data_IF_231063188452
#
_entry.id   IF_231063188452
#
_cell.length_a   1.000
_cell.length_b   1.000
_cell.length_c   1.000
_cell.angle_alpha   90.00
_cell.angle_beta   90.00
_cell.angle_gamma   90.00
#
_symmetry.space_group_name_H-M   'P 1'
#
loop_
_entity.id
_entity.type
_entity.pdbx_description
1 polymer ?
#
# COMPACT_ATOMS: atom_id res chain seq x y z
N UNK A 1 -93.96 3.26 -14.50
CA UNK A 1 -93.83 4.46 -15.12
C UNK A 1 -93.06 5.44 -14.43
N UNK A 2 -91.52 5.58 -14.50
CA UNK A 2 -91.15 6.45 -13.85
C UNK A 2 -90.10 7.20 -14.42
N UNK A 3 -90.50 8.52 -14.30
CA UNK A 3 -89.91 9.69 -15.46
C UNK A 3 -88.03 10.32 -14.96
N UNK A 4 -87.54 9.97 -15.81
CA UNK A 4 -85.93 10.53 -16.17
C UNK A 4 -85.57 12.29 -15.85
N UNK A 5 -84.92 12.23 -14.38
CA UNK A 5 -84.05 13.69 -13.80
C UNK A 5 -83.23 13.81 -14.90
N UNK A 6 -82.99 14.70 -15.78
CA UNK A 6 -81.24 15.03 -16.60
C UNK A 6 -80.69 16.14 -15.76
N UNK A 7 -79.65 15.66 -15.02
CA UNK A 7 -78.76 16.60 -14.72
C UNK A 7 -77.18 16.83 -15.28
N UNK A 8 -77.01 18.07 -15.86
CA UNK A 8 -76.12 18.41 -17.14
C UNK A 8 -74.74 18.15 -16.15
N UNK A 9 -73.80 17.63 -17.37
CA UNK A 9 -72.57 17.29 -17.31
C UNK A 9 -71.15 18.42 -17.06
N UNK A 10 -70.68 18.91 -16.37
CA UNK A 10 -69.97 20.29 -16.16
C UNK A 10 -68.44 19.71 -16.54
N UNK A 11 -67.73 20.22 -17.91
CA UNK A 11 -66.59 20.28 -18.36
C UNK A 11 -65.53 20.54 -17.39
N UNK A 12 -65.11 19.33 -16.77
CA UNK A 12 -64.07 19.52 -16.27
C UNK A 12 -62.61 19.91 -17.02
N UNK A 13 -61.86 20.96 -16.20
CA UNK A 13 -60.80 21.79 -17.10
C UNK A 13 -59.27 21.01 -16.51
N UNK A 14 -58.67 20.01 -17.92
CA UNK A 14 -57.46 19.37 -17.91
C UNK A 14 -56.39 20.11 -17.40
N UNK A 15 -55.89 20.17 -16.15
CA UNK A 15 -54.85 20.68 -15.15
C UNK A 15 -53.53 20.11 -16.47
N UNK A 16 -52.51 21.08 -16.94
CA UNK A 16 -51.52 21.58 -17.45
C UNK A 16 -50.72 19.92 -17.03
N UNK A 17 -49.85 18.71 -17.86
CA UNK A 17 -49.27 18.24 -18.40
C UNK A 17 -47.80 18.99 -17.84
N UNK A 18 -47.64 18.51 -16.40
CA UNK A 18 -45.97 19.15 -15.78
C UNK A 18 -44.79 18.05 -17.29
N UNK A 19 -44.32 18.70 -17.97
CA UNK A 19 -43.00 18.52 -18.78
C UNK A 19 -42.52 17.01 -18.37
N UNK A 20 -42.58 15.65 -18.95
CA UNK A 20 -41.51 14.75 -18.00
C UNK A 20 -40.11 15.28 -17.96
N UNK A 21 -39.82 14.70 -16.47
CA UNK A 21 -38.29 15.32 -16.45
C UNK A 21 -37.80 13.83 -17.19
N UNK A 22 -36.91 14.67 -18.47
CA UNK A 22 -35.66 13.50 -18.78
C UNK A 22 -35.07 13.41 -17.44
N UNK A 23 -35.16 12.16 -16.92
CA UNK A 23 -34.01 11.39 -16.01
C UNK A 23 -33.05 11.01 -17.05
N UNK A 24 -31.77 12.03 -17.29
CA UNK A 24 -30.58 11.79 -17.64
C UNK A 24 -29.92 10.76 -16.97
N UNK A 25 -30.53 9.48 -16.75
CA UNK A 25 -29.48 8.47 -15.74
C UNK A 25 -28.11 8.77 -16.41
N UNK A 26 -27.13 9.67 -15.37
CA UNK A 26 -25.72 9.74 -15.48
C UNK A 26 -25.05 8.03 -15.98
N UNK A 27 -24.16 8.05 -16.28
CA UNK A 27 -23.51 6.45 -17.05
C UNK A 27 -22.78 6.11 -15.40
N UNK A 28 -23.15 5.31 -14.62
CA UNK A 28 -22.64 5.26 -13.76
C UNK A 28 -20.91 4.51 -14.23
N UNK A 29 -19.88 5.03 -14.04
CA UNK A 29 -18.65 3.92 -13.98
C UNK A 29 -18.67 2.56 -14.07
N UNK A 30 -17.97 2.08 -14.60
CA UNK A 30 -17.57 0.88 -14.35
C UNK A 30 -16.92 0.14 -12.73
N UNK A 31 -16.79 -0.93 -11.94
CA UNK A 31 -16.46 -1.05 -10.51
C UNK A 31 -15.17 -0.60 -10.47
N UNK A 32 -14.37 -0.70 -12.26
CA UNK A 32 -13.12 -1.33 -12.30
C UNK A 32 -12.51 0.33 -12.63
N UNK A 33 -13.44 1.19 -13.00
CA UNK A 33 -13.23 2.43 -13.43
C UNK A 33 -13.06 3.03 -12.31
N UNK A 34 -14.03 3.13 -11.47
CA UNK A 34 -14.45 3.72 -9.85
C UNK A 34 -13.35 3.53 -9.09
N UNK A 35 -12.51 2.16 -9.26
CA UNK A 35 -11.69 1.72 -8.23
C UNK A 35 -10.40 2.56 -8.73
N UNK A 36 -10.00 2.90 -10.09
CA UNK A 36 -8.70 3.14 -10.96
C UNK A 36 -9.00 5.07 -10.11
N UNK A 37 -10.31 5.75 -10.49
CA UNK A 37 -10.37 7.02 -9.95
C UNK A 37 -10.24 7.15 -8.51
N UNK A 38 -10.46 6.11 -7.55
CA UNK A 38 -10.17 6.04 -6.02
C UNK A 38 -8.36 6.39 -5.76
N UNK A 39 -7.67 5.18 -6.39
CA UNK A 39 -6.43 5.08 -6.72
C UNK A 39 -5.86 5.92 -6.89
N UNK A 40 -6.46 7.20 -8.41
CA UNK A 40 -6.00 8.09 -8.87
C UNK A 40 -5.80 9.52 -7.60
N UNK A 41 -7.16 9.36 -6.78
CA UNK A 41 -7.46 10.46 -5.99
C UNK A 41 -6.49 10.39 -4.38
N UNK A 42 -5.91 8.88 -4.18
CA UNK A 42 -5.45 8.80 -3.03
C UNK A 42 -4.00 9.24 -3.66
N UNK A 43 -3.75 8.67 -4.66
CA UNK A 43 -2.26 8.90 -5.49
C UNK A 43 -1.96 10.82 -5.39
N UNK A 44 -2.82 11.77 -5.37
CA UNK A 44 -2.73 12.75 -5.70
C UNK A 44 -2.91 13.43 -4.16
N UNK A 45 -4.05 13.30 -3.17
CA UNK A 45 -3.90 13.37 -2.03
C UNK A 45 -2.26 13.21 -1.21
N UNK A 46 -1.80 12.09 -1.33
CA UNK A 46 -0.74 11.80 -0.61
C UNK A 46 0.53 12.50 -1.49
N UNK A 47 0.26 12.44 -2.58
CA UNK A 47 1.96 13.13 -3.10
C UNK A 47 1.73 14.40 -2.55
N UNK A 48 0.50 15.42 -2.52
CA UNK A 48 0.42 16.44 -1.71
C UNK A 48 0.86 16.75 -0.93
N UNK A 49 -0.10 15.89 0.34
CA UNK A 49 0.64 15.65 1.98
C UNK A 49 2.55 15.31 2.19
N UNK A 50 2.55 14.52 1.50
CA UNK A 50 3.96 14.22 1.56
C UNK A 50 4.65 15.19 1.02
N UNK A 51 4.58 16.29 0.31
CA UNK A 51 5.36 17.22 -0.10
C UNK A 51 5.26 18.45 0.52
N UNK A 52 4.30 18.81 1.26
CA UNK A 52 3.59 19.76 2.39
C UNK A 52 4.68 19.31 3.56
N UNK A 53 4.68 17.91 4.19
CA UNK A 53 5.59 17.86 5.07
C UNK A 53 7.10 17.85 4.99
N UNK A 54 7.64 17.20 3.79
CA UNK A 54 8.94 17.68 3.60
C UNK A 54 9.65 18.61 2.86
N UNK A 55 8.36 19.95 2.56
CA UNK A 55 9.17 20.86 1.85
C UNK A 55 10.17 22.19 3.16
N UNK A 56 10.98 22.34 2.83
CA UNK A 56 11.90 22.99 3.63
C UNK A 56 11.19 24.41 4.52
N UNK A 57 10.38 24.43 5.40
CA UNK A 57 10.10 25.44 6.43
C UNK A 57 10.58 26.35 7.28
N UNK A 58 11.67 27.05 6.51
CA UNK A 58 12.62 27.22 7.14
C UNK A 58 13.64 26.69 7.98
N UNK A 59 14.54 26.99 9.02
CA UNK A 59 15.21 25.75 9.71
C UNK A 59 14.26 24.79 10.27
N UNK A 60 13.74 23.91 9.65
CA UNK A 60 13.17 22.50 10.01
C UNK A 60 14.19 22.38 11.02
N UNK A 61 13.72 21.72 12.24
CA UNK A 61 14.84 21.45 13.15
C UNK A 61 14.70 19.70 13.09
N UNK A 62 14.03 18.73 12.51
CA UNK A 62 13.78 17.86 12.60
C UNK A 62 12.96 16.83 11.28
N UNK A 63 14.12 17.02 9.96
CA UNK A 63 13.71 16.20 8.72
C UNK A 63 13.70 14.49 8.72
N UNK A 64 14.33 14.41 9.55
CA UNK A 64 14.22 12.94 9.75
C UNK A 64 12.42 12.72 10.60
N UNK A 65 12.03 13.48 11.47
CA UNK A 65 10.87 13.09 11.74
C UNK A 65 9.48 13.82 11.23
N UNK A 66 10.54 14.44 10.43
CA UNK A 66 9.07 14.81 9.23
C UNK A 66 8.97 13.60 8.02
N UNK A 67 10.06 13.00 7.61
CA UNK A 67 10.09 11.62 6.71
C UNK A 67 8.87 10.96 7.86
N UNK A 68 9.36 10.88 8.99
CA UNK A 68 8.53 9.68 9.45
C UNK A 68 7.04 10.16 9.75
N UNK A 69 7.00 11.04 9.95
CA UNK A 69 5.40 11.03 10.11
C UNK A 69 4.51 11.18 8.88
N UNK A 70 5.31 11.66 7.90
CA UNK A 70 4.41 11.09 6.45
C UNK A 70 4.12 9.95 6.00
N UNK A 71 5.11 9.27 6.62
CA UNK A 71 5.03 8.02 5.98
C UNK A 71 4.07 7.45 6.98
N UNK A 72 4.01 7.64 8.32
CA UNK A 72 3.28 6.83 9.51
C UNK A 72 1.52 7.41 8.70
N UNK A 73 1.39 8.98 8.24
CA UNK A 73 0.16 9.60 8.20
C UNK A 73 -0.05 8.82 6.48
N UNK A 74 0.86 8.39 5.77
CA UNK A 74 -0.35 7.63 4.51
C UNK A 74 -0.29 6.13 4.88
N UNK A 75 0.10 5.33 5.83
CA UNK A 75 -0.08 4.05 6.19
C UNK A 75 -1.36 4.45 7.27
N UNK A 76 -1.12 5.01 7.82
CA UNK A 76 -2.69 5.30 8.93
C UNK A 76 -4.06 5.77 8.28
N UNK A 77 -3.89 6.21 7.19
CA UNK A 77 -4.38 6.73 6.10
C UNK A 77 -4.89 5.43 5.33
N UNK A 78 -4.29 4.62 4.99
CA UNK A 78 -4.76 2.95 4.51
C UNK A 78 -5.22 2.32 5.79
N UNK A 79 -4.66 2.21 6.76
CA UNK A 79 -5.40 1.38 7.40
C UNK A 79 -7.19 1.86 7.86
N UNK A 80 -6.86 3.19 7.64
CA UNK A 80 -8.46 3.87 8.06
C UNK A 80 -9.47 3.28 7.22
N UNK A 81 -8.95 3.39 5.75
CA UNK A 81 -10.04 3.02 4.73
C UNK A 81 -9.83 1.64 4.69
N UNK A 82 -9.13 1.03 5.19
CA UNK A 82 -9.16 -0.68 4.99
C UNK A 82 -10.31 -1.27 6.19
N UNK A 83 -10.33 -0.39 7.43
CA UNK A 83 -10.84 -0.56 8.68
C UNK A 83 -12.44 -0.25 8.17
N UNK A 84 -12.93 1.21 7.07
CA UNK A 84 -13.94 1.32 6.95
C UNK A 84 -14.91 0.18 5.99
N UNK A 85 -13.63 -0.44 5.14
CA UNK A 85 -14.36 -1.42 4.09
C UNK A 85 -14.79 -2.51 4.76
N UNK A 86 -16.47 -2.75 4.20
CA UNK A 86 -17.31 -4.27 4.76
C UNK A 86 -17.40 -4.99 3.93
N UNK A 87 -16.12 -5.63 3.14
CA UNK A 87 -15.91 -6.75 2.30
C UNK A 87 -17.15 -7.82 2.69
N UNK A 88 -17.70 -8.32 1.24
CA UNK A 88 -18.62 -9.25 1.09
C UNK A 88 -17.99 -10.35 -0.46
N UNK A 89 -17.52 -11.83 0.25
CA UNK A 89 -17.07 -12.25 1.51
C UNK A 89 -16.12 -11.62 2.24
N UNK A 90 -16.22 -11.83 3.65
CA UNK A 90 -14.71 -11.31 4.73
C UNK A 90 -13.82 -11.86 4.37
N UNK A 91 -12.73 -10.83 4.91
CA UNK A 91 -11.31 -11.23 5.27
C UNK A 91 -10.85 -12.72 5.46
N UNK A 92 -10.32 -13.47 4.99
CA UNK A 92 -9.62 -14.70 6.06
C UNK A 92 -8.75 -14.19 6.43
N UNK A 93 -7.75 -12.76 5.95
CA UNK A 93 -6.97 -12.16 7.32
C UNK A 93 -7.34 -12.07 8.06
N UNK A 94 -6.53 -12.18 8.94
CA UNK A 94 -6.23 -11.93 11.02
C UNK A 94 -4.71 -12.19 11.10
N UNK A 95 -4.44 -11.46 12.60
CA UNK A 95 -3.77 -11.54 13.09
C UNK A 95 -3.35 -12.78 13.22
N UNK A 96 -1.50 -13.50 12.83
CA UNK A 96 -1.02 -14.43 12.92
C UNK A 96 -1.46 -15.00 11.68
N UNK A 97 -1.61 -14.91 10.82
CA UNK A 97 -1.93 -15.62 9.52
C UNK A 97 -0.61 -15.18 8.92
N UNK A 98 0.08 -15.64 8.31
CA UNK A 98 1.46 -15.97 7.98
C UNK A 98 1.43 -16.26 6.02
N UNK A 99 0.47 -16.66 5.81
CA UNK A 99 1.02 -17.01 4.40
C UNK A 99 1.62 -16.31 3.39
N UNK A 100 0.89 -14.96 3.41
CA UNK A 100 1.50 -14.03 2.69
C UNK A 100 3.46 -13.30 2.87
N UNK A 101 3.24 -13.82 4.40
CA UNK A 101 4.99 -13.64 4.82
C UNK A 101 6.04 -14.45 3.86
N UNK A 102 5.27 -14.88 2.96
CA UNK A 102 6.14 -15.89 2.08
C UNK A 102 6.47 -15.33 0.88
N UNK A 103 6.33 -14.18 0.89
CA UNK A 103 6.21 -12.89 -0.80
C UNK A 103 7.49 -12.07 -0.17
N UNK A 104 8.18 -11.97 -1.50
CA UNK A 104 9.34 -10.61 -0.67
C UNK A 104 8.63 -9.87 -1.86
N UNK A 105 8.61 -8.78 -1.16
CA UNK A 105 7.83 -7.47 -1.57
C UNK A 105 8.67 -6.21 -1.70
N UNK A 106 7.86 -5.24 -2.27
CA UNK A 106 8.64 -3.91 -2.75
C UNK A 106 8.05 -3.36 -1.71
N UNK A 107 8.66 -2.00 -1.44
CA UNK A 107 9.06 -0.82 -0.41
C UNK A 107 9.39 0.20 -1.11
N UNK A 108 8.78 1.54 -2.11
CA UNK A 108 9.76 2.83 -1.92
C UNK A 108 10.80 3.38 -0.92
N UNK A 109 11.17 4.72 -1.48
CA UNK A 109 12.19 4.88 -0.71
C UNK A 109 11.86 5.32 0.60
N UNK A 110 11.03 6.09 1.04
CA UNK A 110 10.34 6.43 1.82
C UNK A 110 10.22 5.48 2.77
N UNK A 111 9.38 4.05 2.56
CA UNK A 111 9.32 2.69 3.24
C UNK A 111 10.40 2.44 4.02
N UNK A 112 11.38 2.48 2.77
CA UNK A 112 12.56 1.85 3.29
C UNK A 112 13.23 2.60 4.43
N UNK A 113 13.35 3.80 4.30
CA UNK A 113 13.41 4.82 5.47
C UNK A 113 12.86 4.67 6.61
N UNK A 114 11.41 4.68 6.40
CA UNK A 114 10.77 4.59 7.85
C UNK A 114 11.05 2.97 8.48
N UNK A 115 10.64 2.34 7.73
CA UNK A 115 11.43 0.93 8.38
C UNK A 115 12.97 1.10 9.22
N UNK A 116 13.69 2.25 8.59
CA UNK A 116 14.82 2.11 8.83
C UNK A 116 14.81 2.59 10.44
N UNK A 117 14.36 3.18 10.51
CA UNK A 117 13.60 4.44 12.14
C UNK A 117 13.13 3.44 12.42
N UNK A 118 11.82 2.89 12.19
CA UNK A 118 11.37 2.02 13.32
C UNK A 118 12.06 1.34 13.72
N UNK A 119 12.98 0.72 13.04
CA UNK A 119 13.79 -0.72 13.58
C UNK A 119 15.04 -0.47 14.49
N UNK A 120 15.14 0.71 14.39
CA UNK A 120 15.98 1.63 15.61
C UNK A 120 15.75 2.30 16.65
N UNK A 121 14.28 2.12 16.73
CA UNK A 121 13.46 2.40 17.67
C UNK A 121 13.14 1.18 18.72
N UNK A 122 13.18 0.30 17.95
CA UNK A 122 12.05 -0.92 18.17
C UNK A 122 13.09 -2.26 18.31
N UNK A 123 14.41 -2.14 18.34
CA UNK A 123 15.57 -3.41 18.05
C UNK A 123 16.48 -3.17 18.88
N UNK A 124 17.46 -4.06 19.94
CA UNK A 124 18.63 -3.68 20.65
C UNK A 124 19.58 -3.70 18.70
N UNK A 125 21.15 -3.26 19.27
CA UNK A 125 22.03 -3.28 18.63
C UNK A 125 22.60 -4.43 17.98
N UNK A 126 22.74 -5.71 19.11
CA UNK A 126 22.48 -6.39 18.77
C UNK A 126 21.71 -7.89 17.14
N UNK A 127 20.37 -7.21 17.76
CA UNK A 127 18.89 -8.15 17.27
C UNK A 127 19.05 -7.05 15.80
N UNK A 128 19.64 -6.42 15.54
CA UNK A 128 19.73 -5.47 13.86
C UNK A 128 20.80 -5.79 13.29
N UNK A 129 22.27 -5.98 14.21
CA UNK A 129 23.48 -6.92 13.67
C UNK A 129 23.01 -8.44 12.82
N UNK A 130 22.17 -9.16 13.72
CA UNK A 130 21.75 -10.06 13.74
C UNK A 130 20.53 -10.39 12.17
N UNK A 131 19.67 -9.08 12.35
CA UNK A 131 19.06 -8.97 11.22
C UNK A 131 19.92 -8.43 9.67
N UNK A 132 20.85 -7.81 10.49
CA UNK A 132 22.13 -7.56 9.15
C UNK A 132 22.17 -8.32 8.70
N UNK A 133 22.66 -9.31 9.07
CA UNK A 133 23.37 -10.63 8.48
C UNK A 133 21.81 -11.57 7.46
N UNK A 134 20.97 -11.93 8.49
CA UNK A 134 20.11 -12.22 7.92
C UNK A 134 19.13 -11.46 5.73
N UNK A 135 19.57 -10.01 6.80
CA UNK A 135 19.15 -9.39 5.01
C UNK A 135 20.27 -9.43 3.96
N UNK A 136 21.27 -9.23 4.18
CA UNK A 136 22.55 -9.86 3.89
C UNK A 136 22.44 -11.11 2.85
N UNK A 137 22.57 -12.11 3.34
CA UNK A 137 22.62 -13.81 2.89
C UNK A 137 21.01 -13.71 2.29
N UNK A 138 19.85 -13.01 2.39
CA UNK A 138 18.75 -13.03 1.62
C UNK A 138 19.13 -12.22 0.41
N UNK A 139 19.56 -10.90 0.52
CA UNK A 139 19.89 -10.27 -0.67
C UNK A 139 20.66 -10.82 -1.61
N UNK A 140 22.34 -11.40 -1.04
CA UNK A 140 22.87 -12.34 -2.17
C UNK A 140 21.87 -13.54 -2.81
N UNK A 141 21.80 -14.18 -1.89
CA UNK A 141 20.94 -15.35 -2.46
C UNK A 141 19.73 -14.99 -3.62
N UNK A 142 19.39 -13.85 -3.78
CA UNK A 142 18.13 -12.79 -4.83
C UNK A 142 18.91 -12.39 -5.65
N UNK A 143 20.66 -12.25 -5.90
CA UNK A 143 21.62 -11.43 -7.00
C UNK A 143 21.06 -11.69 -7.98
N UNK A 144 21.37 -11.19 -8.97
CA UNK A 144 20.79 -11.58 -10.41
C UNK A 144 19.88 -11.95 -10.85
N UNK A 145 18.38 -12.29 -9.84
CA UNK A 145 16.73 -12.98 -10.06
C UNK A 145 16.39 -11.48 -10.31
N UNK A 146 15.12 -11.29 -11.17
CA UNK A 146 14.48 -10.90 -11.99
C UNK A 146 13.20 -10.98 -10.69
N UNK A 147 11.92 -9.98 -10.57
CA UNK A 147 11.10 -10.13 -9.82
C UNK A 147 10.13 -11.15 -10.06
N UNK A 148 10.13 -11.40 -11.25
CA UNK A 148 9.57 -12.57 -11.87
C UNK A 148 10.06 -13.50 -11.07
N UNK A 149 10.86 -13.97 -11.45
CA UNK A 149 11.82 -15.56 -10.97
C UNK A 149 12.19 -15.41 -8.98
N UNK A 150 12.03 -14.04 -8.52
CA UNK A 150 11.60 -14.31 -7.57
C UNK A 150 10.40 -14.88 -6.68
N UNK A 151 9.62 -14.29 -7.50
CA UNK A 151 8.09 -14.86 -7.61
C UNK A 151 7.82 -16.09 -7.38
N UNK A 152 8.26 -16.50 -8.66
CA UNK A 152 8.15 -18.02 -9.18
C UNK A 152 8.71 -18.82 -7.87
N UNK A 153 9.36 -18.73 -6.77
CA UNK A 153 10.29 -19.46 -5.90
C UNK A 153 9.76 -18.74 -4.19
N UNK A 154 8.78 -18.07 -4.09
CA UNK A 154 8.29 -17.14 -3.16
C UNK A 154 8.33 -18.25 -2.01
N UNK A 155 7.54 -19.02 -2.02
CA UNK A 155 7.52 -20.10 -1.18
C UNK A 155 7.97 -20.72 -0.38
N UNK A 156 9.18 -20.44 -0.71
CA UNK A 156 11.04 -21.09 -0.54
C UNK A 156 11.96 -19.78 0.52
N UNK A 157 11.10 -18.71 0.24
CA UNK A 157 11.61 -17.50 0.60
C UNK A 157 10.84 -16.51 1.86
N UNK A 158 10.89 -17.17 3.35
CA UNK A 158 10.48 -16.34 4.22
C UNK A 158 11.00 -15.05 4.00
N UNK A 159 9.33 -14.29 4.81
CA UNK A 159 10.03 -12.38 4.78
C UNK A 159 11.20 -12.30 6.17
N UNK A 160 12.01 -11.44 6.02
CA UNK A 160 13.00 -11.18 6.89
C UNK A 160 12.10 -11.03 8.41
N UNK A 161 11.11 -10.45 8.75
CA UNK A 161 10.17 -10.00 9.82
C UNK A 161 9.50 -10.77 9.98
N UNK A 162 9.17 -12.40 9.38
CA UNK A 162 8.56 -13.71 9.75
C UNK A 162 9.46 -13.26 11.19
N UNK A 163 8.95 -13.75 12.49
CA UNK A 163 9.47 -14.04 13.80
C UNK A 163 8.08 -14.96 14.85
N UNK A 164 8.58 -15.62 15.28
CA UNK A 164 7.33 -16.25 16.17
C UNK A 164 5.53 -16.57 15.63
N UNK A 165 5.94 -16.67 14.53
CA UNK A 165 4.58 -17.17 13.56
C UNK A 165 4.07 -15.50 13.11
N UNK A 166 4.84 -14.38 13.45
CA UNK A 166 3.70 -13.71 13.11
C UNK A 166 5.21 -11.89 12.17
N UNK A 167 4.08 -11.31 11.90
CA UNK A 167 5.10 -9.86 11.36
C UNK A 167 5.23 -9.42 12.38
N UNK A 168 7.49 -9.13 12.71
CA UNK A 168 7.59 -8.43 14.23
C UNK A 168 7.81 -6.74 14.01
N UNK A 169 7.57 -5.96 12.69
CA UNK A 169 6.79 -5.29 12.19
C UNK A 169 5.63 -4.73 11.86
N UNK A 170 4.95 -5.29 12.21
CA UNK A 170 3.86 -5.04 11.73
C UNK A 170 3.55 -3.67 11.90
N UNK A 171 3.40 -2.46 12.98
CA UNK A 171 3.04 -1.61 12.74
C UNK A 171 3.80 -0.43 11.38
N UNK A 172 4.77 -1.16 11.09
CA UNK A 172 5.80 -0.47 9.66
C UNK A 172 5.54 -1.57 8.46
N UNK A 173 4.84 -2.26 8.19
CA UNK A 173 4.28 -3.03 7.23
C UNK A 173 4.38 -2.63 6.21
N UNK A 174 5.11 -2.67 4.37
CA UNK A 174 5.02 -1.51 3.37
C UNK A 174 3.59 -1.63 2.83
N UNK A 175 3.25 -1.01 2.33
CA UNK A 175 1.76 -0.44 1.62
C UNK A 175 1.54 -1.71 0.93
N UNK A 176 2.36 -2.25 -0.21
CA UNK A 176 2.65 -3.63 -0.64
C UNK A 176 1.81 -4.62 0.20
N UNK A 177 2.39 -5.22 1.48
CA UNK A 177 1.97 -6.28 2.68
C UNK A 177 0.91 -5.58 3.10
N UNK A 178 0.00 -4.25 3.41
CA UNK A 178 -1.60 -3.82 3.30
C UNK A 178 -2.11 -4.08 2.17
N UNK A 179 -1.84 -4.06 0.83
CA UNK A 179 -2.94 -4.07 0.14
C UNK A 179 -2.69 -5.63 -0.33
N UNK A 180 -2.17 -6.63 0.27
CA UNK A 180 -2.59 -8.32 0.16
C UNK A 180 -3.95 -8.30 1.16
N UNK A 181 -4.23 -9.30 0.55
CA UNK A 181 -5.64 -10.01 1.15
C UNK A 181 -6.03 -11.17 0.81
N UNK A 182 -6.64 -12.09 1.10
CA UNK A 182 -7.67 -12.98 0.48
C UNK A 182 -8.93 -13.69 1.43
N UNK A 183 -10.09 -13.96 1.03
CA UNK A 183 -11.29 -14.44 1.46
C UNK A 183 -11.31 -15.94 2.02
N UNK A 184 -10.16 -16.55 1.58
CA UNK A 184 -10.03 -17.57 1.91
C UNK A 184 -8.60 -18.51 2.03
N UNK A 185 -8.39 -18.78 3.58
CA UNK A 185 -6.80 -18.77 4.44
C UNK A 185 -6.45 -20.03 3.50
N UNK A 186 -7.64 -21.09 3.45
CA UNK A 186 -7.42 -22.46 2.20
C UNK A 186 -6.67 -22.24 0.97
N UNK A 187 -7.07 -20.78 0.25
CA UNK A 187 -6.27 -21.01 -1.00
C UNK A 187 -4.70 -20.45 -1.03
N UNK A 188 -4.71 -19.97 0.44
CA UNK A 188 -3.16 -19.55 0.55
C UNK A 188 -2.36 -20.46 0.99
N UNK A 189 -2.81 -21.23 1.97
CA UNK A 189 -2.38 -22.63 2.42
C UNK A 189 -2.02 -23.74 1.06
N UNK A 190 -3.25 -23.64 0.32
CA UNK A 190 -2.48 -24.48 -0.34
C UNK A 190 -1.60 -24.29 -1.73
N UNK A 191 -1.72 -22.60 -1.95
CA UNK A 191 -0.74 -22.21 -2.86
C UNK A 191 0.69 -22.16 -2.19
N UNK A 192 0.98 -22.00 -1.03
CA UNK A 192 2.32 -22.32 -0.33
C UNK A 192 2.47 -23.93 0.23
N UNK A 193 1.74 -24.80 0.25
CA UNK A 193 1.68 -26.33 0.37
C UNK A 193 2.48 -26.73 -1.40
N UNK A 194 1.33 -26.52 -2.29
CA UNK A 194 1.90 -26.76 -3.65
C UNK A 194 3.30 -26.55 -4.53
N UNK A 195 3.44 -25.02 -3.59
CA UNK A 195 4.42 -24.50 -4.35
C UNK A 195 4.12 -23.74 -5.79
N UNK A 196 3.46 -23.85 -6.21
CA UNK A 196 2.85 -23.25 -7.20
C UNK A 196 2.28 -21.81 -6.85
N UNK A 197 3.13 -21.16 -7.57
CA UNK A 197 3.29 -19.59 -7.34
C UNK A 197 1.90 -18.99 -8.37
N UNK A 198 1.70 -18.97 -9.07
CA UNK A 198 0.73 -19.15 -9.66
C UNK A 198 -0.78 -19.31 -9.36
N UNK A 199 -0.68 -20.54 -8.28
CA UNK A 199 -2.21 -20.56 -8.08
C UNK A 199 -3.09 -19.23 -7.33
N UNK A 200 -4.47 -19.40 -8.22
CA UNK A 200 -5.27 -18.58 -8.15
C UNK A 200 -5.35 -18.15 -6.39
N UNK A 201 -5.68 -16.83 -6.19
CA UNK A 201 -6.08 -16.74 -4.53
C UNK A 201 -7.17 -15.62 -4.52
N UNK A 202 -8.37 -16.23 -4.37
CA UNK A 202 -9.13 -14.84 -4.22
C UNK A 202 -9.22 -14.05 -2.76
N UNK A 203 -9.67 -12.47 -3.60
CA UNK A 203 -9.30 -11.78 -2.57
C UNK A 203 -10.48 -9.98 -3.41
N UNK A 204 -10.33 -9.12 -2.88
CA UNK A 204 -11.08 -7.98 -3.05
C UNK A 204 -10.06 -7.26 -3.56
N UNK A 205 -9.79 -6.88 -5.08
CA UNK A 205 -9.39 -5.66 -5.61
C UNK A 205 -9.00 -4.36 -4.76
N UNK A 206 -10.01 -3.72 -4.24
CA UNK A 206 -10.14 -2.78 -3.99
C UNK A 206 -8.87 -2.27 -2.64
N UNK A 207 -8.77 -3.37 -1.60
CA UNK A 207 -7.47 -3.76 -1.40
C UNK A 207 -6.41 -3.23 -1.25
N UNK A 208 -6.19 -3.44 -2.80
CA UNK A 208 -4.71 -3.68 -2.98
C UNK A 208 -4.72 -2.03 -3.98
N UNK A 209 -5.79 -1.56 -4.50
CA UNK A 209 -5.59 -0.76 -5.25
C UNK A 209 -5.98 0.72 -4.10
N UNK A 210 -6.44 0.47 -3.30
CA UNK A 210 -6.14 1.44 -1.88
C UNK A 210 -4.53 1.80 -1.94
N UNK A 211 -3.78 0.50 -1.48
CA UNK A 211 -2.25 0.78 -1.01
C UNK A 211 -1.50 0.94 -2.14
N UNK A 212 -1.99 0.70 -3.33
CA UNK A 212 -0.94 1.32 -4.45
C UNK A 212 -1.48 2.88 -4.45
N UNK A 213 -2.31 3.55 -4.99
CA UNK A 213 -3.05 4.74 -4.89
C UNK A 213 -1.99 5.53 -3.62
N UNK A 214 -1.97 4.96 -2.40
CA UNK A 214 -1.21 5.55 -1.51
C UNK A 214 0.04 5.84 -1.95
N UNK A 215 0.80 4.28 -2.07
CA UNK A 215 2.34 4.32 -2.89
C UNK A 215 2.65 4.78 -3.76
N UNK A 216 1.56 4.91 -4.40
CA UNK A 216 1.80 5.99 -5.53
C UNK A 216 2.17 7.49 -5.09
N UNK A 217 0.93 7.81 -4.41
CA UNK A 217 1.18 9.14 -3.57
C UNK A 217 2.38 9.52 -3.20
N UNK A 218 3.16 8.32 -2.60
CA UNK A 218 4.70 8.69 -1.69
C UNK A 218 5.54 8.38 -2.85
N UNK A 219 5.85 7.69 -4.02
CA UNK A 219 6.71 8.20 -4.76
C UNK A 219 6.59 9.35 -5.71
N UNK A 220 5.11 9.78 -5.91
CA UNK A 220 5.12 10.76 -6.71
C UNK A 220 5.24 12.00 -6.05
N UNK A 221 5.34 12.08 -4.50
CA UNK A 221 5.62 13.45 -3.43
C UNK A 221 6.92 13.28 -3.50
N UNK A 222 7.63 12.81 -3.28
CA UNK A 222 9.48 12.03 -3.32
C UNK A 222 10.01 12.85 -4.98
N UNK A 223 8.99 12.33 -5.95
CA UNK A 223 9.89 12.69 -7.21
C UNK A 223 9.71 14.09 -7.18
N UNK A 224 8.12 14.93 -7.46
CA UNK A 224 8.16 16.37 -7.12
C UNK A 224 9.05 16.98 -6.84
N UNK A 225 9.73 17.00 -5.49
CA UNK A 225 10.99 16.95 -4.43
C UNK A 225 12.40 17.07 -5.00
N UNK A 226 12.48 16.06 -6.20
CA UNK A 226 13.78 16.01 -6.85
C UNK A 226 14.64 14.76 -5.95
N UNK A 227 13.64 14.15 -5.23
CA UNK A 227 14.23 13.09 -4.43
C UNK A 227 14.13 11.68 -5.57
N UNK A 228 15.04 10.35 -5.27
CA UNK A 228 15.21 9.15 -5.58
C UNK A 228 13.77 8.61 -5.17
N UNK A 229 12.66 8.25 -6.17
CA UNK A 229 11.51 7.41 -6.37
C UNK A 229 11.38 6.20 -6.68
N UNK A 230 11.27 4.79 -6.66
CA UNK A 230 11.43 3.99 -7.11
C UNK A 230 10.89 2.89 -6.38
N UNK A 231 10.71 1.71 -6.80
CA UNK A 231 10.69 0.37 -5.91
C UNK A 231 11.55 -0.59 -5.23
N UNK A 232 12.20 -0.96 -4.31
CA UNK A 232 13.22 -1.47 -3.31
C UNK A 232 12.66 -2.47 -3.21
N UNK A 233 13.41 -3.68 -3.33
CA UNK A 233 13.26 -5.15 -2.90
C UNK A 233 13.44 -4.82 -1.46
N UNK A 234 12.58 -5.47 -0.34
CA UNK A 234 12.79 -5.21 1.36
C UNK A 234 13.72 -5.86 1.97
N UNK A 235 13.96 -6.79 1.57
CA UNK A 235 15.34 -7.56 1.78
C UNK A 235 16.49 -6.86 1.29
N UNK A 236 17.10 -6.31 0.11
CA UNK A 236 17.97 -5.05 -0.28
C UNK A 236 17.96 -3.88 0.36
N UNK A 237 16.23 -3.36 0.65
CA UNK A 237 16.79 -2.48 1.67
C UNK A 237 17.18 -2.18 2.52
N UNK A 238 16.65 -3.53 3.95
CA UNK A 238 17.06 -3.48 4.73
C UNK A 238 18.99 -3.80 4.89
N UNK A 239 18.98 -4.88 3.95
CA UNK A 239 20.61 -4.84 4.10
C UNK A 239 21.56 -3.96 3.90
N UNK A 240 21.08 -2.81 2.48
CA UNK A 240 21.94 -1.93 2.65
C UNK A 240 21.61 -0.78 3.87
N UNK A 241 20.33 -0.70 4.08
CA UNK A 241 20.14 0.02 5.62
C UNK A 241 20.98 -0.36 6.93
N UNK A 242 20.90 -1.43 6.98
CA UNK A 242 21.65 -2.09 8.09
C UNK A 242 23.25 -2.62 7.82
N UNK A 243 23.73 -1.98 6.58
CA UNK A 243 25.57 -2.18 6.90
C UNK A 243 26.14 -1.74 7.37
N UNK A 244 27.04 -2.25 7.95
CA UNK A 244 28.22 -1.75 8.84
C UNK A 244 27.95 -1.73 10.13
N UNK A 245 27.70 -0.36 10.17
CA UNK A 245 26.93 0.13 11.68
C UNK A 245 25.45 0.80 11.48
N UNK A 246 24.73 -0.21 12.24
CA UNK A 246 23.27 -0.28 11.45
C UNK A 246 22.25 1.20 11.86
N UNK A 247 22.92 1.78 13.06
CA UNK A 247 22.16 3.27 13.52
C UNK A 247 22.99 4.52 12.57
N UNK A 248 24.13 4.54 12.60
CA UNK A 248 24.79 5.00 10.77
C UNK A 248 24.30 4.69 9.60
N UNK A 249 24.26 3.78 9.64
CA UNK A 249 23.67 3.46 8.30
C UNK A 249 22.41 3.50 7.71
N UNK A 250 21.28 3.67 9.24
CA UNK A 250 20.19 4.28 8.51
C UNK A 250 19.94 5.27 8.47
N UNK A 251 20.53 6.53 9.72
CA UNK A 251 21.42 7.82 9.55
C UNK A 251 21.82 8.44 8.23
N UNK A 252 22.76 7.66 8.34
CA UNK A 252 23.44 8.94 6.80
C UNK A 252 22.50 8.46 5.61
N UNK A 253 21.76 7.20 5.60
CA UNK A 253 21.14 7.24 4.18
C UNK A 253 19.74 7.96 4.37
N UNK A 254 19.23 7.97 5.42
CA UNK A 254 18.30 9.27 5.58
C UNK A 254 18.70 10.41 5.09
N UNK A 255 19.60 10.93 6.23
CA UNK A 255 19.98 12.41 5.41
C UNK A 255 20.68 12.50 3.97
N UNK A 256 21.54 10.91 3.38
CA UNK A 256 21.80 11.40 1.85
C UNK A 256 20.51 11.54 1.08
N UNK A 257 19.17 10.53 1.32
CA UNK A 257 18.37 10.30 0.41
C UNK A 257 17.42 12.26 0.75
N UNK A 258 17.54 12.90 1.73
CA UNK A 258 16.70 13.60 2.11
C UNK A 258 17.90 14.91 1.06
N UNK A 259 18.85 15.16 1.41
CA UNK A 259 19.75 16.20 0.85
C UNK A 259 19.27 15.87 -1.11
N UNK A 260 18.55 15.14 -1.32
CA UNK A 260 18.75 14.72 -2.55
C UNK A 260 19.90 13.74 -3.71
N UNK A 261 20.37 12.83 -2.96
CA UNK A 261 21.62 12.03 -3.28
C UNK A 261 21.23 10.79 -3.47
N UNK A 262 21.33 10.38 -4.88
CA UNK A 262 20.61 8.82 -5.37
C UNK A 262 21.45 7.82 -4.15
N UNK A 263 20.57 6.76 -3.48
CA UNK A 263 20.98 6.21 -2.20
C UNK A 263 21.00 4.45 -2.94
N UNK A 264 19.61 4.37 -3.44
CA UNK A 264 19.03 2.97 -3.46
C UNK A 264 19.16 2.34 -4.82
N UNK A 265 18.89 2.88 -6.12
CA UNK A 265 18.58 3.26 -7.40
C UNK A 265 19.37 3.01 -8.67
N UNK A 266 20.93 3.21 -7.83
CA UNK A 266 22.09 3.09 -8.60
C UNK A 266 21.88 1.89 -9.10
N UNK A 267 22.05 2.16 -10.78
CA UNK A 267 22.74 0.93 -11.69
C UNK A 267 23.92 0.48 -11.42
N UNK A 268 23.82 -0.19 -9.93
CA UNK A 268 24.81 -1.53 -10.52
C UNK A 268 23.81 -2.80 -10.94
N UNK A 269 24.57 -2.92 -11.60
CA UNK A 269 24.29 -4.07 -12.81
C UNK A 269 24.30 -5.53 -11.72
N UNK A 270 23.18 -5.93 -11.00
CA UNK A 270 23.03 -6.84 -10.36
C UNK A 270 22.50 -8.48 -11.01
#
# INVERSE_FOLDING_TARGET
MVARSRSKIGKAKRSPRRPARNNLALPLASPSAQREALADRLSQERAEAFQAALRPQGETDHPFKALHDAVREAYAACDALLDELQPDPPLACKRGCIHCCYNQVALTEPEALFLGLHLLGTRSPERLRGLADRAQALADGLKGKSWQEIGMIRHRLPCLFLEDGGCSVYPARPLACRGWNSVDERMCLLSNLSEDALTPIENHPIVREIADGIQTGLLRGASSLGLEAGYLLMARATALLLSDDPEKGVMDRSADWLDGKPFFGRKTSW
#
